data_IF_070366663695
#
_entry.id   IF_070366663695
#
_cell.length_a   1.000
_cell.length_b   1.000
_cell.length_c   1.000
_cell.angle_alpha   90.00
_cell.angle_beta   90.00
_cell.angle_gamma   90.00
#
_symmetry.space_group_name_H-M   'P 1'
#
loop_
_entity.id
_entity.type
_entity.pdbx_description
1 polymer ?
#
# COMPACT_ATOMS: atom_id res chain seq x y z
N UNK A 1 5.26 11.97 -8.92
CA UNK A 1 4.76 10.42 -7.93
C UNK A 1 5.38 9.67 -8.84
N UNK A 2 5.87 8.48 -8.09
CA UNK A 2 5.97 7.24 -8.65
C UNK A 2 5.21 6.56 -9.51
N UNK A 3 5.90 6.44 -10.97
CA UNK A 3 4.58 5.80 -11.44
C UNK A 3 4.19 4.28 -11.48
N UNK A 4 5.71 3.40 -10.44
CA UNK A 4 5.34 2.24 -9.89
C UNK A 4 4.08 2.29 -9.40
N UNK A 5 3.74 3.37 -7.98
CA UNK A 5 2.50 3.42 -7.45
C UNK A 5 1.42 3.15 -7.77
N UNK A 6 1.66 3.99 -9.12
CA UNK A 6 0.06 4.80 -9.83
C UNK A 6 -0.25 3.63 -10.04
N UNK A 7 0.51 2.25 -11.02
CA UNK A 7 0.00 0.98 -11.02
C UNK A 7 -1.01 0.12 -10.37
N UNK A 8 -0.85 0.74 -8.91
CA UNK A 8 -1.46 -0.12 -7.93
C UNK A 8 -3.22 -0.25 -7.91
N UNK A 9 -3.48 -1.01 -7.52
CA UNK A 9 -4.89 -0.96 -7.23
C UNK A 9 -5.48 0.51 -6.16
N UNK A 10 -6.30 1.08 -6.36
CA UNK A 10 -6.32 2.18 -5.12
C UNK A 10 -5.81 2.00 -3.93
N UNK A 11 -6.45 1.42 -3.03
CA UNK A 11 -6.62 0.77 -1.64
C UNK A 11 -5.21 0.30 -1.38
N UNK A 12 -4.71 -0.33 -2.33
CA UNK A 12 -3.37 -0.57 -1.80
C UNK A 12 -2.07 0.60 -2.24
N UNK A 13 -2.01 1.06 -3.10
CA UNK A 13 -1.51 2.41 -3.32
C UNK A 13 -1.97 3.59 -2.20
N UNK A 14 -3.08 3.73 -1.85
CA UNK A 14 -3.14 4.55 -0.18
C UNK A 14 -2.93 4.14 1.23
N UNK A 15 -2.86 2.80 1.35
CA UNK A 15 -2.41 1.86 2.17
C UNK A 15 -0.58 2.45 2.32
N UNK A 16 -0.05 2.19 0.95
CA UNK A 16 1.82 2.47 0.95
C UNK A 16 1.90 4.00 0.75
N UNK A 17 0.67 4.95 0.65
CA UNK A 17 1.35 6.10 0.95
C UNK A 17 0.87 6.62 2.19
N UNK A 18 0.23 6.10 2.98
CA UNK A 18 -0.41 6.76 4.31
C UNK A 18 0.87 6.11 4.93
N UNK A 19 1.61 5.00 4.90
CA UNK A 19 2.70 4.27 5.30
C UNK A 19 3.77 4.78 5.13
N UNK A 20 4.32 5.00 4.43
CA UNK A 20 5.86 5.48 3.49
C UNK A 20 5.92 6.59 3.75
N UNK A 21 5.03 7.42 3.24
CA UNK A 21 5.12 9.09 3.30
C UNK A 21 4.62 10.10 3.86
N UNK A 22 3.77 9.15 4.89
CA UNK A 22 2.99 10.11 5.82
C UNK A 22 3.04 8.97 7.45
N UNK A 23 4.01 8.41 7.32
CA UNK A 23 4.41 7.63 8.48
C UNK A 23 3.50 7.35 9.14
N UNK A 24 2.08 7.00 8.96
CA UNK A 24 1.08 6.56 9.45
C UNK A 24 1.33 4.74 10.45
N UNK A 25 0.51 4.42 11.23
CA UNK A 25 0.60 3.33 12.27
C UNK A 25 -0.14 2.24 10.79
N UNK A 26 -0.23 0.89 11.11
CA UNK A 26 -1.28 0.41 10.54
C UNK A 26 -3.03 0.55 11.26
N UNK A 27 -2.66 0.99 12.07
CA UNK A 27 -3.91 1.38 13.19
C UNK A 27 -4.61 2.43 12.59
N UNK A 28 -4.09 3.33 12.34
CA UNK A 28 -4.12 4.94 12.00
C UNK A 28 -5.03 4.71 10.46
N UNK A 29 -4.33 3.90 9.87
CA UNK A 29 -4.65 3.50 8.50
C UNK A 29 -5.92 2.43 8.26
N UNK A 30 -5.76 1.44 8.94
CA UNK A 30 -7.37 0.89 9.29
C UNK A 30 -8.28 2.10 9.53
N UNK A 31 -8.29 2.67 10.43
CA UNK A 31 -8.83 3.89 10.52
C UNK A 31 -9.32 4.96 9.49
N UNK A 32 -8.46 5.48 8.62
CA UNK A 32 -8.02 5.87 7.34
C UNK A 32 -9.21 5.75 6.49
N UNK A 33 -8.63 4.56 6.12
CA UNK A 33 -9.66 4.05 5.35
C UNK A 33 -10.47 2.83 5.36
N UNK A 34 -11.05 2.97 6.53
CA UNK A 34 -12.34 2.29 7.00
C UNK A 34 -12.19 0.58 6.60
N UNK A 35 -11.45 0.40 7.68
CA UNK A 35 -10.78 -1.55 7.24
C UNK A 35 -10.39 -1.70 8.46
N UNK A 36 -10.20 -3.15 8.67
CA UNK A 36 -9.44 -4.48 9.39
C UNK A 36 -7.94 -4.03 9.38
N UNK A 37 -7.39 -3.55 10.65
CA UNK A 37 -5.59 -3.91 10.52
C UNK A 37 -5.35 -5.24 9.89
N UNK A 38 -5.70 -6.05 9.63
CA UNK A 38 -5.43 -7.74 9.01
C UNK A 38 -5.71 -7.40 7.47
N UNK A 39 -6.70 -6.58 7.16
CA UNK A 39 -6.97 -6.17 5.44
C UNK A 39 -5.80 -4.88 5.30
N UNK A 40 -5.39 -4.20 6.35
CA UNK A 40 -4.14 -3.17 5.93
C UNK A 40 -2.94 -3.96 5.30
N UNK A 41 -2.61 -4.98 6.56
CA UNK A 41 -1.26 -6.09 6.53
C UNK A 41 -1.19 -6.47 4.94
N UNK A 42 -2.67 -7.13 4.73
CA UNK A 42 -3.03 -7.61 3.18
C UNK A 42 -2.70 -7.17 2.08
N UNK A 43 -3.19 -5.47 2.10
CA UNK A 43 -2.85 -4.43 0.91
C UNK A 43 -1.43 -4.40 0.57
N UNK A 44 -1.01 -3.75 1.87
CA UNK A 44 0.13 -3.52 1.82
C UNK A 44 1.20 -4.65 1.36
N UNK A 45 0.96 -5.82 1.79
CA UNK A 45 1.61 -7.56 1.44
C UNK A 45 1.22 -7.22 -0.10
N UNK A 46 0.31 -7.42 -0.74
CA UNK A 46 -0.08 -7.01 -2.21
C UNK A 46 0.57 -5.98 -2.66
N UNK A 47 0.75 -5.05 -2.17
CA UNK A 47 1.69 -3.72 -2.83
C UNK A 47 2.49 -4.51 -3.16
N UNK A 48 3.61 -4.62 -2.00
CA UNK A 48 5.12 -5.12 -1.95
C UNK A 48 5.29 -6.40 -3.34
N UNK A 49 4.37 -7.10 -3.54
CA UNK A 49 4.93 -7.91 -4.39
C UNK A 49 4.38 -7.72 -5.17
N UNK A 50 3.39 -6.45 -5.76
CA UNK A 50 2.84 -6.01 -7.31
C UNK A 50 4.23 -5.03 -7.38
N UNK A 51 4.77 -4.09 -6.66
CA UNK A 51 6.34 -3.51 -6.78
C UNK A 51 7.27 -4.36 -7.25
N UNK A 52 7.60 -5.47 -6.04
CA UNK A 52 8.75 -6.42 -6.67
C UNK A 52 8.83 -6.70 -8.34
N UNK A 53 7.62 -7.44 -8.49
CA UNK A 53 7.65 -8.15 -9.75
C UNK A 53 7.77 -7.23 -11.25
N UNK A 54 6.94 -5.68 -10.94
CA UNK A 54 7.65 -5.14 -11.58
C UNK A 54 9.05 -4.08 -12.30
N UNK A 55 9.51 -4.40 -10.77
CA UNK A 55 10.95 -4.29 -11.12
C UNK A 55 11.94 -5.06 -11.28
N UNK A 56 11.33 -6.94 -10.83
CA UNK A 56 12.26 -7.96 -11.49
C UNK A 56 12.03 -7.90 -13.30
N UNK A 57 10.20 -7.73 -13.37
CA UNK A 57 10.20 -7.84 -14.95
C UNK A 57 10.66 -6.69 -15.74
N UNK A 58 11.39 -5.89 -15.35
CA UNK A 58 11.71 -4.55 -15.86
C UNK A 58 13.67 -5.18 -16.95
#
# INVERSE_FOLDING_TARGET
>A
MNQALLSLPENQRMAMVLLVYEDKSYKEIAQILSVSVSSVESLIFRAREALKNKLLNK
#
